data_IF_064459708636
#
_entry.id   IF_064459708636
#
_cell.length_a   1.000
_cell.length_b   1.000
_cell.length_c   1.000
_cell.angle_alpha   90.00
_cell.angle_beta   90.00
_cell.angle_gamma   90.00
#
_symmetry.space_group_name_H-M   'P 1'
#
loop_
_entity.id
_entity.type
_entity.pdbx_description
1 polymer ?
#
# COMPACT_ATOMS: atom_id res chain seq x y z
N UNK A 1 22.58 -11.29 -1.67
CA UNK A 1 21.50 -12.59 -1.41
C UNK A 1 20.56 -12.14 -2.24
N UNK A 2 19.93 -12.89 -3.58
CA UNK A 2 19.28 -12.62 -4.01
C UNK A 2 17.86 -14.33 -4.25
N UNK A 3 17.89 -15.10 -3.19
CA UNK A 3 17.28 -16.18 -3.21
C UNK A 3 15.76 -15.79 -3.22
N UNK A 4 15.18 -14.64 -3.34
CA UNK A 4 13.85 -14.30 -3.22
C UNK A 4 13.30 -14.05 -4.02
N UNK A 5 11.86 -15.20 -4.45
CA UNK A 5 10.95 -15.05 -5.42
C UNK A 5 10.03 -13.76 -5.49
N UNK A 6 9.66 -13.33 -6.26
CA UNK A 6 9.06 -11.96 -6.43
C UNK A 6 7.54 -12.53 -5.73
N UNK A 7 6.91 -11.50 -4.50
CA UNK A 7 5.89 -11.95 -4.06
C UNK A 7 4.47 -11.85 -4.87
N UNK A 8 4.33 -11.10 -5.92
CA UNK A 8 3.46 -10.70 -7.24
C UNK A 8 3.47 -11.94 -8.27
N UNK A 9 5.19 -12.74 -8.35
CA UNK A 9 4.89 -13.67 -9.28
C UNK A 9 4.32 -15.01 -8.59
N UNK A 10 4.98 -15.21 -7.52
CA UNK A 10 4.70 -16.53 -6.60
C UNK A 10 2.91 -16.99 -6.07
N UNK A 11 2.10 -16.01 -6.71
CA UNK A 11 0.94 -15.40 -6.15
C UNK A 11 -0.07 -15.28 -7.37
N UNK A 12 0.60 -15.34 -8.87
CA UNK A 12 -0.28 -15.14 -9.77
C UNK A 12 -0.69 -16.29 -10.48
N UNK A 13 -2.09 -16.27 -10.50
CA UNK A 13 -3.33 -17.37 -10.88
C UNK A 13 -3.57 -18.05 -9.70
N UNK A 14 -3.15 -18.01 -8.67
CA UNK A 14 -4.16 -18.44 -7.35
C UNK A 14 -5.08 -17.09 -6.92
N UNK A 15 -4.52 -15.89 -6.79
CA UNK A 15 -5.53 -14.97 -6.52
C UNK A 15 -5.53 -13.55 -7.09
N UNK A 16 -4.15 -13.42 -7.67
CA UNK A 16 -3.48 -12.13 -8.38
C UNK A 16 -3.49 -12.69 -10.04
N UNK A 17 -4.98 -11.58 -10.17
CA UNK A 17 -4.80 -11.62 -11.77
C UNK A 17 -3.43 -10.71 -12.97
N UNK A 18 -3.84 -11.17 -13.93
CA UNK A 18 -2.47 -10.13 -14.91
C UNK A 18 -2.88 -8.92 -15.21
N UNK A 19 -1.99 -8.39 -15.42
CA UNK A 19 -1.89 -6.67 -15.44
C UNK A 19 -2.24 -6.92 -17.04
N UNK A 20 -1.79 -7.04 -18.32
CA UNK A 20 -2.12 -7.54 -19.23
C UNK A 20 -3.16 -8.98 -19.61
N UNK A 21 -4.35 -8.17 -20.20
CA UNK A 21 -5.24 -9.12 -20.59
C UNK A 21 -5.32 -9.60 -21.84
N UNK A 22 -5.07 -10.48 -22.70
CA UNK A 22 -5.43 -10.26 -24.52
C UNK A 22 -5.01 -11.57 -24.98
N UNK A 23 -5.10 -12.20 -25.91
CA UNK A 23 -4.45 -13.59 -26.47
C UNK A 23 -4.10 -12.84 -27.72
N UNK A 24 -3.20 -13.54 -28.05
CA UNK A 24 -2.38 -13.56 -29.69
C UNK A 24 -1.24 -14.75 -29.92
N UNK A 25 -1.85 -15.51 -31.03
CA UNK A 25 -1.15 -16.80 -31.74
C UNK A 25 0.28 -16.12 -32.09
N UNK A 26 0.39 -15.73 -33.46
CA UNK A 26 1.46 -15.45 -34.04
C UNK A 26 2.19 -14.30 -33.87
N UNK A 27 1.37 -12.90 -33.75
CA UNK A 27 1.79 -11.72 -33.28
C UNK A 27 2.09 -11.56 -32.25
N UNK A 28 1.80 -12.14 -31.11
CA UNK A 28 2.46 -12.00 -29.63
C UNK A 28 3.77 -11.30 -29.28
N UNK A 29 5.02 -11.42 -29.80
CA UNK A 29 6.36 -10.71 -29.61
C UNK A 29 5.61 -8.98 -30.38
N UNK A 30 4.80 -9.07 -31.18
CA UNK A 30 5.23 -7.34 -32.12
C UNK A 30 4.35 -6.56 -30.93
N UNK A 31 2.96 -7.35 -30.38
CA UNK A 31 2.11 -7.01 -29.52
C UNK A 31 2.81 -6.33 -28.00
N UNK A 32 4.08 -7.92 -27.85
CA UNK A 32 4.37 -7.46 -26.53
C UNK A 32 5.69 -6.44 -26.52
N UNK A 33 5.94 -5.87 -27.70
CA UNK A 33 7.01 -4.67 -27.65
C UNK A 33 6.01 -3.53 -27.60
N UNK A 34 4.96 -3.40 -28.24
CA UNK A 34 3.98 -2.77 -28.05
C UNK A 34 3.66 -2.18 -26.77
N UNK A 35 3.43 -3.00 -25.83
CA UNK A 35 2.82 -2.84 -24.29
C UNK A 35 4.03 -2.64 -23.84
N UNK A 36 5.59 -2.78 -23.62
CA UNK A 36 6.38 -2.57 -23.15
C UNK A 36 6.79 -0.84 -23.08
N UNK A 37 6.61 -0.50 -24.66
CA UNK A 37 6.99 0.98 -25.21
C UNK A 37 5.78 1.38 -24.30
N UNK A 38 4.53 1.35 -24.28
CA UNK A 38 3.67 2.26 -24.17
C UNK A 38 3.50 2.17 -22.35
N UNK A 39 3.92 1.18 -21.45
CA UNK A 39 4.31 1.30 -20.25
C UNK A 39 5.15 2.31 -19.95
N UNK A 40 6.55 2.11 -20.45
CA UNK A 40 7.91 2.63 -20.20
C UNK A 40 6.97 4.40 -20.90
N UNK A 41 6.61 4.76 -21.95
CA UNK A 41 6.16 6.15 -22.39
C UNK A 41 4.61 6.29 -21.12
N UNK A 42 4.26 5.78 -20.12
CA UNK A 42 2.89 6.26 -19.61
C UNK A 42 3.47 6.28 -18.13
N UNK A 43 4.27 5.43 -17.88
CA UNK A 43 5.59 5.75 -16.54
C UNK A 43 6.37 6.72 -16.50
N UNK A 44 6.95 7.00 -17.69
CA UNK A 44 7.37 8.15 -18.03
C UNK A 44 7.10 9.81 -17.83
N UNK A 45 5.82 9.61 -17.87
CA UNK A 45 4.86 10.94 -18.33
C UNK A 45 4.34 11.46 -17.30
N UNK A 46 3.75 10.29 -16.52
CA UNK A 46 3.17 10.20 -15.03
C UNK A 46 3.41 10.50 -14.24
N UNK A 47 4.79 10.38 -14.46
CA UNK A 47 5.46 10.72 -12.95
C UNK A 47 4.71 10.97 -11.60
N UNK A 48 4.34 12.07 -12.13
CA UNK A 48 3.90 13.20 -10.93
C UNK A 48 2.09 12.83 -10.55
N UNK A 49 1.78 11.68 -11.24
CA UNK A 49 0.15 11.53 -11.08
C UNK A 49 0.03 10.07 -9.43
N UNK A 50 1.56 9.53 -9.71
CA UNK A 50 1.82 8.39 -8.59
C UNK A 50 0.71 7.41 -9.72
N UNK A 51 1.41 6.49 -10.20
CA UNK A 51 0.86 5.08 -10.84
C UNK A 51 0.79 3.89 -10.29
N UNK A 52 -0.46 3.38 -10.06
CA UNK A 52 -0.08 2.50 -9.16
C UNK A 52 0.40 1.07 -10.34
N UNK A 53 -0.69 0.72 -11.05
CA UNK A 53 -0.88 -0.46 -11.82
C UNK A 53 -1.81 0.32 -13.31
N UNK A 54 -1.05 -0.56 -14.21
CA UNK A 54 -1.62 -0.21 -15.52
C UNK A 54 -1.61 -1.78 -16.00
N UNK A 55 -3.26 -1.38 -16.49
CA UNK A 55 -4.04 -2.98 -16.78
C UNK A 55 -3.90 -2.51 -18.44
N UNK A 56 -3.78 -3.28 -19.25
CA UNK A 56 -4.10 -3.56 -20.76
C UNK A 56 -5.40 -4.52 -20.95
N UNK A 57 -6.12 -4.18 -22.03
CA UNK A 57 -7.09 -5.16 -22.20
C UNK A 57 -7.05 -5.16 -23.83
N UNK A 58 -6.89 -5.69 -24.67
CA UNK A 58 -6.67 -5.35 -25.98
C UNK A 58 -8.01 -6.28 -26.66
N UNK A 59 -8.63 -5.80 -27.48
CA UNK A 59 -10.28 -6.23 -28.81
C UNK A 59 -9.03 -6.50 -29.89
N UNK A 60 -9.37 -6.92 -30.89
CA UNK A 60 -8.71 -7.50 -32.24
C UNK A 60 -9.07 -5.72 -32.60
N UNK A 61 -9.90 -4.30 -32.86
CA UNK A 61 -9.83 -3.36 -33.16
C UNK A 61 -9.26 -2.05 -32.26
N UNK A 62 -9.29 -2.31 -31.01
CA UNK A 62 -9.18 -1.11 -30.03
C UNK A 62 -8.15 -1.85 -29.01
N UNK A 63 -7.58 -0.57 -28.53
CA UNK A 63 -6.68 -0.75 -27.09
C UNK A 63 -7.43 -0.18 -25.94
N UNK A 64 -7.86 -0.88 -25.18
CA UNK A 64 -8.13 -0.29 -23.69
C UNK A 64 -6.86 -0.26 -22.66
N UNK A 65 -6.53 0.83 -22.24
CA UNK A 65 -5.71 1.11 -20.96
C UNK A 65 -6.48 1.59 -19.76
N UNK A 66 -6.42 0.76 -19.06
CA UNK A 66 -7.13 1.44 -17.22
C UNK A 66 -5.75 1.38 -16.64
N UNK A 67 -5.52 2.96 -16.16
CA UNK A 67 -4.70 3.25 -15.41
C UNK A 67 -5.41 3.63 -13.86
N UNK A 68 -4.57 3.48 -12.98
CA UNK A 68 -5.00 3.04 -11.84
C UNK A 68 -3.77 3.98 -10.90
N UNK A 69 -4.21 5.61 -10.23
CA UNK A 69 -3.71 6.41 -9.94
C UNK A 69 -4.44 6.52 -8.54
N UNK A 70 -3.45 7.50 -7.87
CA UNK A 70 -3.62 7.71 -6.96
C UNK A 70 -4.05 9.06 -6.93
N UNK A 71 -4.20 9.78 -8.07
CA UNK A 71 -4.12 11.24 -8.19
C UNK A 71 -4.93 11.94 -9.55
N UNK A 72 -6.12 11.56 -10.14
CA UNK A 72 -6.54 11.27 -11.35
C UNK A 72 -6.81 13.06 -11.78
N UNK A 73 -6.58 13.63 -10.65
CA UNK A 73 -6.66 15.18 -11.43
C UNK A 73 -5.45 15.39 -12.25
N UNK A 74 -4.34 14.86 -12.15
CA UNK A 74 -3.34 15.40 -12.34
C UNK A 74 -3.05 14.57 -14.08
N UNK A 75 -3.99 13.02 -13.79
CA UNK A 75 -3.88 12.53 -15.30
C UNK A 75 -4.43 13.33 -16.25
N UNK A 76 -5.78 13.53 -15.96
CA UNK A 76 -6.83 13.98 -16.47
C UNK A 76 -6.54 15.85 -17.35
N UNK A 77 -5.96 16.20 -16.27
CA UNK A 77 -5.39 18.08 -16.66
C UNK A 77 -6.25 18.57 -16.58
N UNK A 78 -5.89 20.27 -17.17
CA UNK A 78 -7.51 21.12 -17.62
C UNK A 78 -7.70 20.87 -18.55
N UNK A 79 -9.30 20.45 -18.58
CA UNK A 79 -10.43 20.32 -19.65
C UNK A 79 -10.09 19.02 -20.25
N UNK A 80 -9.45 18.00 -19.74
CA UNK A 80 -9.14 16.73 -19.93
C UNK A 80 -8.01 16.63 -21.82
N UNK A 81 -7.32 18.07 -21.65
CA UNK A 81 -5.87 18.57 -22.58
C UNK A 81 -4.85 17.00 -21.98
N UNK A 82 -4.02 16.54 -21.44
CA UNK A 82 -3.30 15.43 -20.73
C UNK A 82 -4.21 14.27 -21.27
N UNK A 83 -5.22 14.00 -21.18
CA UNK A 83 -5.90 12.64 -21.38
C UNK A 83 -5.99 12.44 -22.84
N UNK A 84 -5.86 13.54 -23.86
CA UNK A 84 -6.08 13.34 -25.09
C UNK A 84 -4.67 13.75 -26.16
N UNK A 85 -3.95 14.14 -25.36
CA UNK A 85 -2.27 14.10 -25.33
C UNK A 85 -1.86 12.73 -25.46
N UNK A 86 -2.06 12.37 -24.28
CA UNK A 86 -1.79 10.70 -24.39
C UNK A 86 -2.26 9.83 -24.88
N UNK A 87 -3.71 10.12 -25.01
CA UNK A 87 -3.98 9.17 -26.04
C UNK A 87 -3.50 9.27 -27.43
N UNK A 88 -3.44 10.60 -28.31
CA UNK A 88 -2.67 11.05 -29.19
C UNK A 88 -1.31 10.14 -29.24
N UNK A 89 -0.49 10.08 -28.14
CA UNK A 89 0.74 9.82 -28.11
C UNK A 89 0.46 8.47 -28.23
N UNK A 90 -0.23 7.48 -27.49
CA UNK A 90 -0.56 6.02 -27.85
C UNK A 90 -1.07 5.48 -28.94
N UNK A 91 -1.69 6.28 -29.57
CA UNK A 91 -1.85 5.84 -30.80
C UNK A 91 -1.10 5.97 -31.69
N UNK A 92 0.17 6.60 -31.75
CA UNK A 92 1.11 6.77 -32.69
C UNK A 92 1.95 5.51 -32.58
N UNK A 93 2.01 5.15 -31.37
CA UNK A 93 2.88 3.71 -31.06
C UNK A 93 1.89 2.12 -31.62
N UNK A 94 0.63 2.38 -31.09
CA UNK A 94 -0.27 1.13 -31.23
C UNK A 94 -0.82 0.93 -32.87
N UNK A 95 -0.44 1.90 -33.29
CA UNK A 95 -1.13 2.39 -34.39
C UNK A 95 -3.02 2.00 -35.02
N UNK A 96 -3.59 1.80 -33.83
CA UNK A 96 -4.71 1.03 -33.16
C UNK A 96 -5.55 2.55 -32.52
N UNK A 97 -6.94 2.28 -32.42
CA UNK A 97 -7.52 3.39 -31.88
C UNK A 97 -7.42 2.32 -30.22
N UNK A 98 -7.33 3.96 -29.58
CA UNK A 98 -7.03 3.79 -28.20
C UNK A 98 -7.60 4.72 -26.76
N UNK A 99 -8.66 3.47 -25.65
CA UNK A 99 -9.39 4.22 -24.93
C UNK A 99 -8.69 4.30 -23.36
N UNK A 100 -8.41 5.53 -22.96
CA UNK A 100 -7.62 5.63 -21.66
C UNK A 100 -8.35 5.85 -20.65
N UNK A 101 -8.72 4.94 -19.65
CA UNK A 101 -9.69 4.55 -18.79
C UNK A 101 -8.77 4.99 -16.96
N UNK A 102 -9.00 6.00 -16.44
CA UNK A 102 -9.41 6.28 -15.02
C UNK A 102 -9.72 5.75 -14.26
N UNK A 103 -9.00 5.10 -12.81
CA UNK A 103 -9.73 4.59 -11.79
C UNK A 103 -8.53 5.07 -10.62
N UNK A 104 -9.70 5.59 -9.91
CA UNK A 104 -8.99 6.22 -8.71
C UNK A 104 -8.58 4.76 -7.48
N UNK A 105 -7.74 5.30 -6.72
CA UNK A 105 -7.37 4.12 -5.88
C UNK A 105 -7.33 5.61 -4.59
N UNK A 106 -8.76 5.15 -3.85
CA UNK A 106 -9.26 5.99 -2.65
C UNK A 106 -8.22 6.37 -1.89
N UNK A 107 -7.34 5.29 -1.17
CA UNK A 107 -6.58 4.81 -0.02
C UNK A 107 -4.90 4.87 -0.80
N UNK A 108 -3.90 5.30 -1.07
CA UNK A 108 -2.90 5.64 -1.56
C UNK A 108 -1.80 4.49 -0.85
N UNK A 109 -2.42 4.97 0.67
CA UNK A 109 -1.42 3.64 1.68
C UNK A 109 -1.74 2.18 1.80
N UNK A 110 -2.52 1.87 0.44
CA UNK A 110 -2.64 0.75 1.16
C UNK A 110 -1.82 0.11 -0.57
N UNK A 111 -1.53 1.23 -1.25
CA UNK A 111 -0.80 0.21 -2.29
C UNK A 111 0.19 0.10 -1.99
N UNK A 112 1.63 -0.70 -2.53
CA UNK A 112 2.86 -0.92 -2.23
C UNK A 112 3.80 -0.20 -3.03
N UNK A 113 2.98 0.17 -4.24
CA UNK A 113 3.85 0.83 -5.53
C UNK A 113 4.31 2.25 -5.01
N UNK A 114 2.70 3.14 -4.54
CA UNK A 114 2.52 4.22 -4.40
C UNK A 114 3.44 4.69 -2.95
N UNK A 115 3.22 3.72 -2.03
CA UNK A 115 3.86 3.77 -0.91
C UNK A 115 5.59 3.41 -0.88
N UNK A 116 6.21 2.98 -2.12
CA UNK A 116 7.71 2.74 -2.44
C UNK A 116 7.78 4.10 -2.50
N UNK A 117 6.58 4.64 -3.89
CA UNK A 117 7.72 6.33 -4.46
C UNK A 117 7.32 7.33 -3.54
N UNK A 118 6.87 6.99 -2.51
CA UNK A 118 6.18 8.18 -1.80
C UNK A 118 7.93 8.26 -0.89
N UNK A 119 8.01 7.29 -0.32
CA UNK A 119 9.67 6.76 0.54
C UNK A 119 10.61 7.53 -0.80
N UNK A 120 10.56 6.69 -2.01
CA UNK A 120 11.63 7.67 -2.88
C UNK A 120 11.40 8.83 -3.12
N UNK A 121 9.94 9.76 -2.95
CA UNK A 121 10.41 10.78 -3.46
C UNK A 121 11.05 11.88 -2.01
N UNK A 122 10.67 11.27 -0.51
CA UNK A 122 11.01 11.57 0.76
C UNK A 122 12.72 11.75 0.84
N UNK A 123 13.25 10.38 0.12
CA UNK A 123 14.93 10.55 0.00
C UNK A 123 15.48 11.22 -0.94
N UNK A 124 14.91 11.62 -2.30
CA UNK A 124 15.26 12.62 -3.03
C UNK A 124 15.13 14.11 -2.57
N UNK A 125 14.21 14.40 -1.42
CA UNK A 125 14.22 15.43 -0.56
C UNK A 125 15.68 15.52 0.84
N UNK A 126 16.30 14.58 0.59
CA UNK A 126 17.39 14.50 1.58
C UNK A 126 16.62 14.29 3.04
N UNK A 127 15.87 13.63 3.21
CA UNK A 127 14.88 13.50 4.71
C UNK A 127 15.81 12.30 4.66
N UNK A 128 16.10 12.41 6.26
CA UNK A 128 16.53 11.23 6.96
C UNK A 128 15.93 9.83 6.61
N UNK A 129 16.43 8.72 6.22
CA UNK A 129 16.24 7.42 5.82
C UNK A 129 15.21 7.15 6.86
N UNK A 130 16.00 7.33 8.26
CA UNK A 130 14.85 6.33 9.32
C UNK A 130 13.67 6.43 9.79
N UNK A 131 13.76 8.30 9.47
CA UNK A 131 12.56 9.18 9.99
C UNK A 131 12.01 8.78 8.27
N UNK A 132 11.83 8.70 7.23
CA UNK A 132 11.10 8.31 6.15
C UNK A 132 10.21 7.18 5.97
N UNK A 133 11.35 6.30 6.68
CA UNK A 133 10.36 4.62 7.17
C UNK A 133 9.96 4.63 7.83
N UNK A 134 10.18 4.86 9.27
CA UNK A 134 8.85 5.01 10.28
C UNK A 134 7.37 5.84 9.62
N UNK A 135 7.87 6.86 9.16
CA UNK A 135 6.79 7.88 9.40
C UNK A 135 5.76 7.34 7.94
N UNK A 136 6.44 6.70 6.95
CA UNK A 136 5.65 5.89 6.54
C UNK A 136 4.98 4.38 6.47
N UNK A 137 5.67 3.93 7.69
CA UNK A 137 5.05 2.92 8.15
C UNK A 137 4.25 3.17 9.10
N UNK A 138 4.45 4.11 9.74
CA UNK A 138 3.04 4.56 11.12
C UNK A 138 1.92 5.25 9.59
N UNK A 139 2.18 5.61 8.87
CA UNK A 139 1.09 5.93 7.88
C UNK A 139 -0.12 4.54 7.52
N UNK A 140 1.21 3.97 7.07
CA UNK A 140 0.40 2.39 6.01
C UNK A 140 -0.53 1.65 7.47
N UNK A 141 0.44 1.52 8.65
CA UNK A 141 -0.33 0.99 9.60
C UNK A 141 -1.78 2.06 10.43
N UNK A 142 -1.68 2.99 10.32
CA UNK A 142 -3.14 3.99 10.41
C UNK A 142 -4.26 3.58 9.12
N UNK A 143 -3.88 3.34 8.02
CA UNK A 143 -4.30 2.75 6.94
C UNK A 143 -5.62 1.63 6.94
N UNK A 144 -5.01 0.91 7.89
CA UNK A 144 -5.62 -0.48 7.96
C UNK A 144 -4.69 -1.97 7.18
N UNK A 145 -3.28 -1.59 7.14
CA UNK A 145 -2.51 -2.49 7.03
C UNK A 145 -1.85 -3.56 7.91
N UNK A 146 -1.99 -4.80 7.66
CA UNK A 146 -1.86 -5.68 8.63
C UNK A 146 -0.95 -6.36 9.17
N UNK A 147 0.01 -5.68 8.65
CA UNK A 147 1.79 -5.35 8.10
C UNK A 147 2.25 -5.20 7.07
N UNK A 148 3.59 -4.33 7.50
CA UNK A 148 4.27 -3.34 6.13
C UNK A 148 5.33 -3.58 6.08
N UNK A 149 6.13 -4.38 5.65
CA UNK A 149 8.22 -4.03 5.55
C UNK A 149 8.40 -3.50 4.34
N UNK A 150 9.13 -2.22 4.58
CA UNK A 150 10.19 -1.42 3.95
C UNK A 150 11.43 -1.89 4.28
N UNK A 151 12.09 -1.78 3.01
CA UNK A 151 13.61 -1.96 2.90
C UNK A 151 14.34 -0.83 1.66
N UNK A 152 15.13 -0.07 2.47
CA UNK A 152 15.98 0.87 1.31
C UNK A 152 17.24 0.08 1.65
N UNK A 153 17.91 0.30 0.36
CA UNK A 153 19.31 -0.22 0.21
C UNK A 153 19.94 0.46 -0.91
N UNK A 154 21.25 1.00 -0.43
CA UNK A 154 21.88 1.99 -1.31
C UNK A 154 23.30 2.38 -0.60
N UNK A 155 23.47 4.00 -1.18
CA UNK A 155 24.42 4.70 -0.22
C UNK A 155 23.31 5.49 0.47
N UNK A 156 22.86 4.84 1.65
CA UNK A 156 22.16 5.80 2.94
C UNK A 156 22.77 7.01 3.11
N UNK A 157 22.10 8.17 3.43
CA UNK A 157 22.81 9.36 4.34
C UNK A 157 24.06 9.84 3.17
N UNK A 158 24.25 9.36 2.30
CA UNK A 158 25.33 10.28 1.09
C UNK A 158 26.53 9.06 1.84
N UNK A 159 26.81 7.76 2.46
CA UNK A 159 27.85 7.16 2.92
C UNK A 159 28.70 6.71 1.48
N UNK A 160 29.64 6.29 1.65
CA UNK A 160 30.93 5.85 0.16
C UNK A 160 30.25 4.35 0.32
N UNK A 161 29.91 3.79 1.48
CA UNK A 161 29.26 2.05 1.48
C UNK A 161 28.05 1.95 1.50
N UNK A 162 27.87 1.06 0.15
CA UNK A 162 26.18 0.62 0.28
C UNK A 162 25.56 -0.01 1.67
N UNK A 163 24.24 0.25 2.35
CA UNK A 163 23.56 -0.49 3.38
C UNK A 163 22.50 -1.08 2.89
N UNK A 164 22.13 -1.41 3.55
CA UNK A 164 20.75 -2.24 3.68
C UNK A 164 20.07 -2.25 5.17
N UNK A 165 19.04 -0.65 4.78
CA UNK A 165 18.14 -0.96 6.13
C UNK A 165 16.94 -1.33 5.99
N UNK A 166 16.15 -2.28 7.01
CA UNK A 166 14.21 -2.56 6.64
C UNK A 166 14.38 -2.14 8.28
N UNK A 167 12.58 -1.67 7.84
CA UNK A 167 11.58 -1.68 9.31
C UNK A 167 10.20 -2.14 8.63
N UNK A 168 9.92 -3.27 10.36
CA UNK A 168 8.89 -3.93 9.77
C UNK A 168 8.24 -3.72 11.18
N UNK A 169 6.84 -3.54 10.77
CA UNK A 169 5.89 -3.39 11.56
C UNK A 169 4.29 -4.22 10.93
N UNK A 170 3.85 -5.26 12.15
CA UNK A 170 3.14 -6.35 12.37
C UNK A 170 3.37 -7.62 11.65
N UNK A 171 2.11 -8.58 10.40
CA UNK A 171 2.71 -9.56 10.30
C UNK A 171 2.84 -9.23 8.99
N UNK A 172 3.78 -10.00 8.25
CA UNK A 172 4.33 -10.25 6.91
C UNK A 172 4.53 -11.41 6.28
N UNK A 173 3.37 -12.36 6.07
CA UNK A 173 4.03 -13.73 5.86
C UNK A 173 4.28 -13.78 4.27
N UNK A 174 4.94 -14.36 3.69
CA UNK A 174 5.80 -14.52 2.69
C UNK A 174 5.80 -15.66 1.75
N UNK A 175 5.69 -16.86 2.87
CA UNK A 175 5.66 -18.25 2.46
C UNK A 175 4.16 -18.85 2.30
N UNK A 176 3.02 -18.17 3.03
CA UNK A 176 1.96 -17.89 2.70
C UNK A 176 1.04 -17.73 1.25
N UNK A 177 0.50 -18.35 0.39
CA UNK A 177 0.41 -18.19 -0.59
C UNK A 177 -1.00 -17.63 -0.65
N UNK A 178 -2.05 -17.96 0.52
CA UNK A 178 -3.37 -17.14 0.78
C UNK A 178 -3.32 -15.70 1.22
N UNK A 179 -1.68 -15.60 1.70
CA UNK A 179 -2.00 -13.89 2.20
C UNK A 179 -1.76 -12.99 0.80
N UNK A 180 -3.00 -12.35 0.89
CA UNK A 180 -2.77 -11.07 0.09
C UNK A 180 -1.85 -9.81 0.55
N UNK A 181 -0.57 -10.04 -0.32
CA UNK A 181 1.12 -9.38 0.20
C UNK A 181 1.06 -8.85 -1.51
N UNK A 182 0.78 -7.26 -1.16
CA UNK A 182 0.91 -6.49 -2.52
C UNK A 182 2.59 -5.99 -2.29
N UNK A 183 3.41 -6.35 -3.65
CA UNK A 183 5.16 -5.65 -3.58
C UNK A 183 5.10 -4.83 -4.30
N UNK A 184 5.61 -3.71 -4.03
CA UNK A 184 6.28 -2.34 -4.73
C UNK A 184 7.76 -2.06 -4.53
N UNK A 185 8.27 -1.88 -5.69
CA UNK A 185 9.45 -1.21 -6.07
C UNK A 185 9.61 0.17 -6.50
N UNK A 186 10.85 1.12 -5.65
CA UNK A 186 10.80 2.44 -6.57
C UNK A 186 12.78 2.34 -6.28
N UNK A 187 13.04 3.60 -7.11
CA UNK A 187 14.17 4.22 -7.40
C UNK A 187 14.44 5.75 -7.00
N UNK A 188 14.69 6.00 -6.10
CA UNK A 188 15.23 7.06 -5.46
C UNK A 188 16.71 7.67 -5.86
N UNK A 189 16.33 8.94 -6.79
CA UNK A 189 17.65 9.00 -8.06
C UNK A 189 18.42 10.38 -6.81
N UNK A 190 19.31 10.05 -5.98
CA UNK A 190 19.94 11.18 -5.95
C UNK A 190 21.18 11.73 -5.94
N UNK A 191 22.08 12.25 -5.76
CA UNK A 191 22.94 12.85 -6.00
C UNK A 191 24.34 12.42 -5.97
N UNK A 192 24.07 11.16 -4.58
CA UNK A 192 25.17 10.42 -4.52
C UNK A 192 25.23 8.62 -5.35
N UNK A 193 24.12 8.82 -5.96
CA UNK A 193 23.69 7.38 -6.90
C UNK A 193 22.17 7.01 -6.47
N UNK A 194 21.94 5.83 -6.88
CA UNK A 194 20.42 5.37 -6.58
C UNK A 194 20.30 4.87 -5.15
N UNK A 195 19.20 5.02 -4.76
CA UNK A 195 18.55 4.26 -3.65
C UNK A 195 17.58 3.28 -3.97
N UNK A 196 17.46 1.82 -3.70
CA UNK A 196 16.22 0.95 -4.13
C UNK A 196 15.93 1.23 -2.51
N UNK A 197 14.21 1.14 -3.24
CA UNK A 197 12.99 1.06 -1.86
C UNK A 197 12.32 -0.32 -2.60
N UNK A 198 12.19 -0.98 -1.29
CA UNK A 198 11.03 -2.10 -2.01
C UNK A 198 9.95 -1.99 -0.50
N UNK A 199 9.10 -2.04 -0.56
CA UNK A 199 7.98 -2.24 0.36
C UNK A 199 6.97 -3.94 0.05
N UNK A 200 6.53 -4.08 0.84
CA UNK A 200 6.08 -5.07 0.91
C UNK A 200 4.78 -4.68 2.11
N UNK A 201 3.49 -4.78 1.82
CA UNK A 201 2.72 -4.36 2.41
C UNK A 201 1.51 -5.87 2.64
N UNK A 202 0.64 -6.03 3.70
CA UNK A 202 0.14 -7.18 3.67
C UNK A 202 -1.74 -6.86 3.96
N UNK A 203 -2.43 -7.01 3.49
CA UNK A 203 -3.88 -6.50 3.28
C UNK A 203 -4.40 -7.41 4.23
N UNK A 204 -3.99 -9.00 4.12
CA UNK A 204 -5.40 -9.80 4.64
C UNK A 204 -4.97 -11.13 4.27
N UNK A 205 -5.49 -12.14 4.58
CA UNK A 205 -5.95 -13.32 4.07
C UNK A 205 -6.82 -12.83 2.81
N UNK A 206 -6.73 -13.34 1.76
CA UNK A 206 -7.77 -13.56 0.82
C UNK A 206 -9.19 -14.62 1.00
N UNK A 207 -9.89 -13.99 1.48
CA UNK A 207 -11.56 -14.63 1.15
C UNK A 207 -11.76 -14.87 0.18
N UNK A 208 -11.88 -16.12 -0.02
CA UNK A 208 -13.00 -16.51 -2.01
C UNK A 208 -14.06 -15.96 -1.69
N UNK A 209 -14.60 -16.13 -2.68
CA UNK A 209 -15.50 -15.39 -3.28
C UNK A 209 -17.19 -15.85 -2.28
N UNK A 210 -16.78 -16.68 -1.71
CA UNK A 210 -18.12 -17.73 -1.19
C UNK A 210 -17.56 -17.06 0.64
N UNK A 211 -17.12 -15.32 0.98
CA UNK A 211 -16.77 -15.13 2.11
C UNK A 211 -16.17 -16.16 3.27
N UNK A 212 -16.19 -17.42 3.07
CA UNK A 212 -15.41 -17.86 4.50
C UNK A 212 -14.01 -18.07 4.28
N UNK A 213 -13.25 -17.78 4.94
CA UNK A 213 -11.66 -18.15 5.18
C UNK A 213 -11.43 -19.55 4.82
N UNK A 214 -10.78 -19.48 4.12
CA UNK A 214 -10.39 -21.14 4.43
C UNK A 214 -10.08 -21.55 5.21
N UNK A 215 -10.49 -22.76 5.60
CA UNK A 215 -10.08 -22.65 7.07
C UNK A 215 -8.85 -23.16 7.50
N UNK A 216 -8.03 -22.98 8.14
CA UNK A 216 -6.88 -23.58 8.82
C UNK A 216 -6.69 -24.67 8.78
N UNK A 217 -6.50 -25.57 7.58
CA UNK A 217 -6.11 -27.14 8.03
C UNK A 217 -5.05 -27.07 8.71
N UNK A 218 -5.12 -27.04 10.25
CA UNK A 218 -3.84 -27.21 11.23
C UNK A 218 -4.18 -26.00 11.85
N UNK A 219 -5.03 -25.83 13.00
CA UNK A 219 -4.69 -25.35 14.38
C UNK A 219 -5.72 -25.34 15.12
N UNK A 220 -6.57 -26.50 15.57
CA UNK A 220 -7.20 -26.57 16.91
C UNK A 220 -6.36 -27.68 17.31
N UNK A 221 -5.14 -27.31 17.74
CA UNK A 221 -4.94 -28.57 19.15
C UNK A 221 -5.61 -28.85 20.14
N UNK A 222 -6.59 -30.13 20.22
CA UNK A 222 -6.81 -30.34 20.73
C UNK A 222 -6.37 -29.99 22.52
N UNK A 223 -6.69 -29.32 23.15
CA UNK A 223 -6.29 -29.28 24.51
C UNK A 223 -5.85 -30.38 25.19
N UNK A 224 -4.35 -30.51 25.48
CA UNK A 224 -4.16 -31.46 26.29
C UNK A 224 -4.68 -32.02 27.56
N UNK A 225 -5.74 -33.35 27.02
CA UNK A 225 -6.49 -33.67 28.43
C UNK A 225 -5.52 -33.75 29.54
N UNK A 226 -6.03 -33.41 31.07
CA UNK A 226 -5.53 -33.44 32.07
C UNK A 226 -4.53 -34.53 32.41
N UNK A 227 -3.02 -35.24 32.32
CA UNK A 227 -2.34 -35.84 32.36
C UNK A 227 -2.78 -36.27 34.20
N UNK A 228 -3.71 -37.52 34.48
CA UNK A 228 -3.91 -38.02 35.55
C UNK A 228 -1.92 -38.57 35.97
N UNK A 229 -2.06 -38.38 37.22
CA UNK A 229 -0.58 -39.13 38.24
C UNK A 229 -0.84 -40.50 38.07
N UNK A 230 0.50 -41.13 37.61
CA UNK A 230 0.33 -42.52 38.12
C UNK A 230 0.35 -43.08 39.53
N UNK A 231 -0.75 -43.40 40.15
CA UNK A 231 -0.57 -44.00 41.28
C UNK A 231 0.75 -45.13 41.66
N UNK A 232 1.84 -44.35 42.74
CA UNK A 232 2.78 -45.12 43.01
C UNK A 232 2.32 -46.41 43.40
N UNK A 233 2.73 -47.56 43.45
CA UNK A 233 3.02 -48.95 43.63
C UNK A 233 3.80 -48.91 44.60
N UNK A 234 2.95 -49.03 46.04
CA UNK A 234 4.08 -48.82 47.49
C UNK A 234 4.11 -50.95 46.65
N UNK A 235 5.54 -51.40 46.69
CA UNK A 235 6.26 -52.86 46.57
C UNK A 235 6.07 -52.99 48.62
N UNK A 236 4.97 -53.87 48.49
CA UNK A 236 4.85 -55.10 50.29
C UNK A 236 6.44 -55.62 50.35
N UNK A 237 7.33 -55.37 51.25
CA UNK A 237 8.63 -55.86 51.39
C UNK A 237 8.30 -56.87 52.97
N UNK A 238 8.02 -58.25 53.03
CA UNK A 238 7.43 -59.38 54.20
C UNK A 238 9.20 -58.55 55.43
N UNK A 239 8.79 -58.66 56.24
CA UNK A 239 9.55 -58.66 57.47
C UNK A 239 10.22 -59.87 57.87
N UNK A 240 11.04 -59.49 58.51
CA UNK A 240 11.79 -60.53 59.60
C UNK A 240 12.05 -59.43 61.08
N UNK A 241 11.72 -60.34 62.05
CA UNK A 241 11.52 -60.26 63.06
C UNK A 241 13.32 -59.34 64.35
N UNK A 242 13.09 -58.80 64.68
CA UNK A 242 13.11 -58.22 66.28
C UNK A 242 14.48 -58.41 66.88
N UNK A 243 14.59 -57.24 67.86
CA UNK A 243 15.11 -57.17 69.30
C UNK A 243 15.25 -55.28 69.22
N UNK A 244 14.14 -55.45 70.62
CA UNK A 244 14.44 -53.89 71.22
C UNK A 244 15.26 -53.77 71.99
N UNK A 245 15.66 -52.17 72.62
CA UNK A 245 15.89 -51.62 73.67
C UNK A 245 15.29 -50.14 73.80
N UNK A 246 15.13 -49.68 74.28
CA UNK A 246 14.18 -47.99 74.77
C UNK A 246 15.72 -47.56 75.59
N UNK A 247 15.09 -46.25 75.77
CA UNK A 247 15.24 -45.40 76.86
C UNK A 247 15.60 -43.69 76.45
N UNK A 248 14.88 -42.70 76.89
CA UNK A 248 14.50 -41.25 77.50
C UNK A 248 15.68 -40.23 77.59
N UNK A 249 14.85 -39.30 77.91
CA UNK A 249 15.41 -37.93 78.21
C UNK A 249 16.87 -37.13 77.64
N UNK A 250 16.97 -35.60 77.64
CA UNK A 250 15.69 -34.68 77.85
C UNK A 250 16.32 -32.88 77.26
N UNK A 251 15.22 -32.13 77.08
CA UNK A 251 15.77 -30.54 76.93
C UNK A 251 16.57 -30.21 78.02
N UNK A 252 17.38 -29.02 77.29
CA UNK A 252 17.35 -28.17 77.44
C UNK A 252 17.68 -26.98 77.07
N UNK A 253 17.44 -25.60 77.23
CA UNK A 253 17.77 -24.72 76.58
C UNK A 253 19.15 -23.77 77.54
N UNK A 254 19.90 -22.50 76.50
CA UNK A 254 20.07 -21.38 77.02
C UNK A 254 20.18 -20.34 76.32
N UNK A 255 19.83 -19.16 76.11
CA UNK A 255 20.07 -17.70 75.73
C UNK A 255 21.12 -17.24 76.29
N UNK A 256 21.34 -16.12 75.56
CA UNK A 256 22.34 -15.01 76.10
C UNK A 256 21.76 -13.98 75.69
N UNK A 257 21.63 -12.68 76.80
CA UNK A 257 21.30 -11.51 76.68
C UNK A 257 21.72 -10.50 75.95
N UNK A 258 21.91 -8.97 75.85
CA UNK A 258 21.15 -8.01 76.35
C UNK A 258 20.88 -6.73 75.70
N UNK A 259 19.95 -5.93 75.46
CA UNK A 259 19.90 -4.86 76.37
C UNK A 259 20.47 -3.66 75.79
N UNK A 260 20.04 -2.84 75.40
CA UNK A 260 19.83 -1.18 75.90
C UNK A 260 19.57 0.00 74.70
N UNK A 261 18.36 0.56 75.37
CA UNK A 261 17.72 1.09 74.55
C UNK A 261 18.08 2.75 74.60
N UNK A 262 17.40 3.87 73.35
CA UNK A 262 17.67 4.98 73.56
C UNK A 262 16.49 5.66 72.34
N UNK A 263 15.53 6.59 73.00
CA UNK A 263 14.39 6.95 71.45
C UNK A 263 14.42 7.88 70.89
N UNK A 264 13.97 8.39 69.91
CA UNK A 264 13.28 9.25 69.12
C UNK A 264 11.86 9.33 68.48
N UNK A 265 11.01 10.02 69.06
CA UNK A 265 9.71 9.97 67.85
C UNK A 265 10.66 10.76 66.13
N UNK A 266 9.67 10.09 65.57
CA UNK A 266 8.96 11.31 64.63
C UNK A 266 7.64 10.76 63.64
N UNK A 267 6.65 10.89 63.87
CA UNK A 267 5.66 10.47 62.69
C UNK A 267 5.38 11.22 61.17
N UNK A 268 5.76 10.31 59.81
CA UNK A 268 4.86 10.98 58.72
C UNK A 268 4.05 9.77 58.26
N UNK A 269 2.65 9.93 58.38
CA UNK A 269 1.96 8.93 57.15
C UNK A 269 1.98 9.49 55.73
N UNK A 270 1.89 9.05 55.05
CA UNK A 270 1.63 9.15 53.35
C UNK A 270 0.35 9.00 53.31
N UNK A 271 -0.66 9.90 53.19
CA UNK A 271 -1.98 9.51 52.81
C UNK A 271 -2.17 9.46 51.64
N UNK A 272 -3.36 8.50 51.15
CA UNK A 272 -4.33 8.42 50.10
C UNK A 272 -5.26 9.37 50.03
N UNK A 273 -5.44 10.12 49.11
CA UNK A 273 -6.56 10.85 48.75
C UNK A 273 -6.39 11.81 47.37
N UNK A 274 -6.46 11.53 46.04
CA UNK A 274 -6.72 12.82 45.18
C UNK A 274 -7.86 11.97 44.19
N UNK A 275 -8.63 12.08 44.54
CA UNK A 275 -9.96 11.90 43.11
C UNK A 275 -11.06 12.94 43.58
N UNK A 276 -10.46 14.37 42.88
CA UNK A 276 -11.59 15.15 42.50
C UNK A 276 -10.79 16.52 41.85
N UNK A 277 -10.13 16.13 40.68
CA UNK A 277 -10.24 17.37 39.57
C UNK A 277 -10.09 17.70 37.63
N UNK A 278 -10.70 16.29 37.41
CA UNK A 278 -10.82 16.86 35.79
C UNK A 278 -12.31 16.65 35.73
N UNK A 279 -13.25 18.25 36.10
CA UNK A 279 -14.35 18.13 35.42
C UNK A 279 -14.20 19.70 34.65
N UNK A 280 -13.18 20.07 34.06
CA UNK A 280 -13.47 20.88 33.04
C UNK A 280 -12.66 21.33 31.96
N UNK A 281 -12.67 20.36 30.83
CA UNK A 281 -12.92 20.42 29.49
C UNK A 281 -13.83 19.27 28.55
N UNK A 282 -14.98 19.07 29.80
CA UNK A 282 -15.70 18.35 28.19
C UNK A 282 -17.12 19.05 27.89
N UNK A 283 -17.09 20.13 27.62
CA UNK A 283 -18.53 20.64 27.81
C UNK A 283 -18.52 22.27 26.96
N UNK A 284 -17.95 21.90 25.41
CA UNK A 284 -18.78 23.15 24.91
C UNK A 284 -18.12 22.44 23.07
N UNK A 285 -18.87 21.92 22.65
CA UNK A 285 -19.40 21.66 21.17
C UNK A 285 -20.19 20.20 21.47
N UNK A 286 -21.29 20.87 21.74
CA UNK A 286 -22.50 19.57 21.54
C UNK A 286 -23.62 20.14 21.38
N UNK A 287 -23.95 21.43 20.94
CA UNK A 287 -25.24 22.18 20.82
C UNK A 287 -25.20 23.03 19.54
N UNK A 288 -24.68 21.95 18.27
CA UNK A 288 -25.19 22.48 16.85
C UNK A 288 -25.46 21.56 15.94
N UNK A 289 -25.96 20.32 16.50
CA UNK A 289 -26.45 19.32 15.38
C UNK A 289 -28.09 18.87 15.50
N UNK A 290 -28.87 19.73 16.31
CA UNK A 290 -30.40 19.23 16.64
C UNK A 290 -31.10 20.70 16.17
N UNK A 291 -30.48 20.85 14.63
CA UNK A 291 -31.12 22.11 14.02
C UNK A 291 -31.34 21.74 12.46
N UNK A 292 -30.97 20.66 11.67
CA UNK A 292 -31.19 20.18 10.58
C UNK A 292 -31.81 18.84 10.25
N UNK A 293 -32.70 17.98 10.71
CA UNK A 293 -33.35 17.05 10.23
C UNK A 293 -35.33 17.57 10.45
N UNK A 294 -35.81 18.25 9.94
CA UNK A 294 -37.59 17.74 9.94
C UNK A 294 -37.74 19.10 8.51
N UNK A 295 -37.90 18.76 7.32
CA UNK A 295 -38.58 19.39 6.44
C UNK A 295 -38.16 18.49 5.23
N UNK A 296 -39.39 17.45 5.54
CA UNK A 296 -39.81 16.73 4.40
C UNK A 296 -40.39 17.63 3.39
N UNK A 297 -40.36 17.45 1.65
CA UNK A 297 -41.51 17.82 1.29
C UNK A 297 -42.10 16.89 0.00
N UNK A 298 -43.21 16.87 0.57
CA UNK A 298 -44.64 15.60 -0.38
C UNK A 298 -44.51 15.78 -1.54
N UNK A 299 -44.53 14.91 -2.20
CA UNK A 299 -45.00 14.51 -3.79
C UNK A 299 -46.09 15.91 -3.60
N UNK A 300 -46.15 16.55 -5.05
CA UNK A 300 -47.17 16.70 -5.57
C UNK A 300 -46.99 17.19 -6.94
N UNK A 301 -47.33 16.33 -8.05
CA UNK A 301 -48.14 16.83 -9.25
C UNK A 301 -47.66 18.20 -9.77
N UNK A 302 -46.82 18.56 -10.98
CA UNK A 302 -47.75 19.48 -12.37
C UNK A 302 -46.70 19.20 -13.36
N UNK A 303 -47.88 18.71 -14.36
CA UNK A 303 -47.60 18.82 -15.96
C UNK A 303 -46.47 19.88 -16.40
N UNK A 304 -45.77 19.64 -17.15
CA UNK A 304 -45.35 20.44 -18.08
C UNK A 304 -44.73 19.76 -19.63
N UNK A 305 -45.58 20.08 -20.55
CA UNK A 305 -45.38 19.34 -22.17
C UNK A 305 -43.53 19.95 -22.78
N UNK A 306 -43.58 18.42 -23.21
CA UNK A 306 -42.10 18.90 -24.46
C UNK A 306 -42.62 20.01 -25.44
N UNK A 307 -41.49 20.97 -25.57
CA UNK A 307 -41.44 21.87 -26.94
C UNK A 307 -40.42 21.31 -27.79
N UNK A 308 -41.33 20.96 -29.16
CA UNK A 308 -40.57 20.58 -29.87
C UNK A 308 -39.57 21.39 -30.66
N UNK A 309 -39.06 20.71 -31.35
CA UNK A 309 -37.60 20.30 -32.50
C UNK A 309 -37.62 21.54 -32.97
N UNK A 310 -36.97 22.44 -33.82
CA UNK A 310 -36.66 23.33 -34.73
C UNK A 310 -35.48 22.53 -35.70
N UNK A 311 -36.18 22.75 -36.50
CA UNK A 311 -34.94 22.41 -37.50
C UNK A 311 -34.49 23.90 -38.13
N UNK A 312 -33.41 23.81 -39.23
CA UNK A 312 -32.89 25.35 -40.16
C UNK A 312 -33.56 24.92 -41.19
N UNK A 313 -34.86 25.99 -41.97
CA UNK A 313 -35.13 25.72 -43.35
C UNK A 313 -33.91 26.24 -44.27
N UNK A 314 -33.35 25.91 -45.52
CA UNK A 314 -32.74 26.45 -46.75
C UNK A 314 -33.08 28.15 -46.50
N UNK A 315 -32.41 28.76 -46.71
CA UNK A 315 -32.48 29.80 -47.86
C UNK A 315 -30.76 30.18 -49.00
N UNK A 316 -31.21 30.00 -49.91
CA UNK A 316 -29.88 30.58 -50.79
C UNK A 316 -29.09 31.79 -50.68
N UNK A 317 -28.31 32.04 -50.56
CA UNK A 317 -27.43 32.86 -52.03
C UNK A 317 -26.28 33.19 -51.93
N UNK A 318 -25.74 32.73 -53.97
CA UNK A 318 -25.09 33.27 -54.55
C UNK A 318 -23.88 33.91 -53.86
N UNK A 319 -22.80 34.03 -54.13
CA UNK A 319 -21.46 34.89 -54.99
C UNK A 319 -19.84 34.31 -54.74
N UNK A 320 -19.22 33.94 -56.48
CA UNK A 320 -18.34 34.04 -56.20
C UNK A 320 -16.90 33.82 -55.56
N UNK A 321 -15.99 32.92 -56.20
CA UNK A 321 -14.54 32.48 -56.32
C UNK A 321 -13.86 34.24 -56.54
N UNK A 322 -12.45 33.93 -56.22
CA UNK A 322 -11.38 33.30 -56.46
C UNK A 322 -10.19 32.49 -55.80
N UNK A 323 -9.94 31.11 -55.46
CA UNK A 323 -8.29 30.79 -55.34
C UNK A 323 -7.05 31.65 -54.67
N UNK A 324 -6.73 31.13 -53.72
CA UNK A 324 -5.26 31.57 -53.39
C UNK A 324 -4.42 30.14 -53.51
N UNK A 325 -3.27 30.37 -53.92
CA UNK A 325 -2.49 29.04 -54.23
C UNK A 325 -1.54 29.55 -53.44
N UNK A 326 -0.78 28.24 -52.62
CA UNK A 326 0.29 27.90 -51.69
C UNK A 326 1.53 28.33 -52.34
N UNK A 327 2.51 29.26 -51.59
CA UNK A 327 3.57 29.58 -52.13
C UNK A 327 4.67 28.26 -51.52
N UNK A 328 5.46 27.82 -52.71
CA UNK A 328 6.76 27.18 -52.18
C UNK A 328 7.72 27.96 -52.52
N UNK A 329 9.17 27.65 -51.39
CA UNK A 329 9.99 28.30 -51.27
C UNK A 329 11.18 28.17 -52.81
N UNK A 330 11.82 29.25 -52.88
CA UNK A 330 13.00 30.07 -53.77
C UNK A 330 14.52 28.78 -53.60
N UNK A 331 14.28 28.24 -55.29
CA UNK A 331 15.72 27.41 -54.74
C UNK A 331 16.66 28.32 -55.14
N UNK A 332 18.19 27.73 -54.50
CA UNK A 332 19.39 28.31 -54.63
C UNK A 332 19.79 28.24 -55.98
N UNK A 333 20.48 29.29 -56.64
CA UNK A 333 21.26 29.35 -57.58
C UNK A 333 22.73 28.74 -57.48
N UNK A 334 22.95 28.22 -58.19
CA UNK A 334 24.50 27.83 -58.90
C UNK A 334 25.08 28.22 -59.67
N UNK A 335 26.25 28.78 -58.72
CA UNK A 335 27.40 29.11 -59.39
C UNK A 335 28.36 28.46 -59.99
N UNK A 336 28.66 28.46 -61.42
CA UNK A 336 29.79 28.12 -62.49
C UNK A 336 30.91 28.43 -61.68
N UNK A 337 32.08 28.07 -60.90
CA UNK A 337 33.25 28.23 -60.55
C UNK A 337 34.44 27.50 -61.83
N UNK A 338 35.42 28.28 -62.79
CA UNK A 338 36.45 28.17 -63.44
C UNK A 338 37.43 27.90 -62.80
N UNK A 339 38.28 26.95 -63.08
CA UNK A 339 40.06 27.21 -63.33
C UNK A 339 40.56 26.44 -62.01
N UNK A 340 41.18 25.73 -62.16
CA UNK A 340 43.00 25.22 -62.23
C UNK A 340 43.62 25.10 -61.09
N UNK A 341 44.30 23.93 -61.17
CA UNK A 341 45.40 23.16 -60.17
C UNK A 341 44.85 21.97 -59.03
#
# INVERSE_FOLDING_TARGET
MGQKVNPIGFRLGVYRNWDARWYADKEYTKLLHEDLAMRRLIGSRLRNAGVARIETERSANQLTVIIHTAKPGIVIGKQGASVDALRDELERISGKKVRVTIHEIKTPELDATLVAENVASQLEKRIAFRRALKQTLMRSMRAGVKGAKIQVSGRLGGSEMSRREWDRDGRVPLHTLRANVDYGQAEARTTFGRIGVQCWLYLGDFVTATGEPIPVAGRERPEPAPREEPVERTVVIPATEEVAEEVAEEVPVLAVESADGDGAEVADQIPEDEEEEIEAVVGADAEAVQKVEKLSPKRATARRKPVAAKKPATASRTAKKPARKPAAPPRTTAEPDETEE
#
